data_IF_309235195374
#
_entry.id   IF_309235195374
#
_cell.length_a   1.000
_cell.length_b   1.000
_cell.length_c   1.000
_cell.angle_alpha   90.00
_cell.angle_beta   90.00
_cell.angle_gamma   90.00
#
_symmetry.space_group_name_H-M   'P 1'
#
loop_
_entity.id
_entity.type
_entity.pdbx_description
1 polymer ?
#
# COMPACT_ATOMS: atom_id res chain seq x y z
N UNK A 1 15.88 -12.51 -19.41
CA UNK A 1 14.54 -12.22 -19.72
C UNK A 1 13.16 -13.19 -20.03
N UNK A 2 12.94 -14.20 -19.86
CA UNK A 2 12.46 -15.37 -20.22
C UNK A 2 11.01 -15.63 -19.00
N UNK A 3 11.25 -15.02 -17.64
CA UNK A 3 10.25 -15.77 -17.14
C UNK A 3 9.36 -14.61 -16.16
N UNK A 4 9.16 -13.61 -16.59
CA UNK A 4 8.08 -12.38 -16.10
C UNK A 4 7.01 -13.13 -16.27
N UNK A 5 5.68 -12.35 -15.17
CA UNK A 5 4.67 -12.89 -15.70
C UNK A 5 4.14 -11.77 -16.73
N UNK A 6 3.46 -13.20 -17.44
CA UNK A 6 2.51 -12.25 -18.54
C UNK A 6 1.42 -11.02 -17.93
N UNK A 7 1.28 -9.93 -18.84
CA UNK A 7 0.02 -8.98 -18.45
C UNK A 7 -0.73 -9.50 -18.66
N UNK A 8 -1.95 -8.87 -17.56
CA UNK A 8 -3.29 -9.51 -18.25
C UNK A 8 -3.92 -8.40 -18.81
N UNK A 9 -5.12 -9.02 -19.64
CA UNK A 9 -5.71 -7.66 -19.96
C UNK A 9 -6.02 -6.38 -19.36
N UNK A 10 -6.27 -5.46 -19.78
CA UNK A 10 -6.58 -4.22 -19.13
C UNK A 10 -6.12 -4.12 -17.42
N UNK A 11 -5.15 -4.80 -16.99
CA UNK A 11 -3.75 -4.65 -16.33
C UNK A 11 -2.98 -3.34 -16.10
N UNK A 12 -3.36 -2.57 -15.25
CA UNK A 12 -2.29 -1.57 -15.21
C UNK A 12 -1.12 -1.85 -14.01
N UNK A 13 0.02 -0.81 -13.98
CA UNK A 13 0.65 -0.35 -13.09
C UNK A 13 0.76 0.95 -13.05
N UNK A 14 -0.04 1.30 -12.03
CA UNK A 14 0.16 2.51 -11.64
C UNK A 14 1.20 3.87 -11.22
N UNK A 15 1.72 4.52 -11.65
CA UNK A 15 2.68 5.73 -11.22
C UNK A 15 2.58 6.43 -9.88
N UNK A 16 2.16 4.97 -8.52
CA UNK A 16 1.89 5.87 -6.93
C UNK A 16 3.01 5.64 -6.32
N UNK A 17 3.50 6.86 -6.61
CA UNK A 17 5.20 7.52 -6.08
C UNK A 17 5.96 5.81 -5.84
N UNK A 18 6.36 5.52 -6.63
CA UNK A 18 7.16 4.33 -5.57
C UNK A 18 6.36 3.20 -4.48
N UNK A 19 5.52 3.54 -4.85
CA UNK A 19 4.47 2.53 -3.57
C UNK A 19 4.17 1.10 -4.05
N UNK A 20 4.13 0.89 -5.32
CA UNK A 20 3.80 -0.17 -6.21
C UNK A 20 4.75 -1.22 -6.12
N UNK A 21 6.27 -1.14 -5.39
CA UNK A 21 7.25 -1.84 -5.53
C UNK A 21 7.67 -1.76 -4.04
N UNK A 22 8.01 -3.11 -3.56
CA UNK A 22 8.70 -3.28 -2.20
C UNK A 22 9.65 -4.89 -2.68
N UNK A 23 10.94 -4.35 -1.26
CA UNK A 23 11.56 -5.10 -1.40
C UNK A 23 12.23 -5.48 0.12
N UNK A 24 12.38 -6.37 0.36
CA UNK A 24 13.26 -7.21 1.81
C UNK A 24 13.93 -8.60 1.46
N UNK A 25 15.69 -8.03 1.45
CA UNK A 25 16.64 -8.87 1.26
C UNK A 25 16.66 -9.45 -0.33
N UNK A 26 16.38 -10.88 -0.87
CA UNK A 26 15.94 -11.46 -2.19
C UNK A 26 14.40 -11.39 -2.53
N UNK A 27 13.68 -11.09 -1.81
CA UNK A 27 11.80 -10.74 -1.93
C UNK A 27 12.05 -9.18 -2.42
N UNK A 28 11.35 -9.90 -3.66
CA UNK A 28 10.75 -7.86 -4.31
C UNK A 28 8.92 -8.58 -4.24
N UNK A 29 8.12 -7.85 -4.01
CA UNK A 29 6.83 -7.29 -4.65
C UNK A 29 6.77 -6.34 -5.74
N UNK A 30 6.16 -6.73 -6.36
CA UNK A 30 5.19 -5.48 -7.28
C UNK A 30 4.01 -5.91 -7.49
N UNK A 31 3.17 -4.49 -7.06
CA UNK A 31 1.79 -4.39 -7.19
C UNK A 31 1.36 -3.83 -8.28
N UNK A 32 -0.27 -4.22 -9.00
CA UNK A 32 -0.49 -4.15 -10.06
C UNK A 32 -2.34 -3.64 -10.06
N UNK A 33 -2.90 -2.78 -10.80
CA UNK A 33 -4.35 -2.85 -10.58
C UNK A 33 -5.04 -2.41 -11.96
N UNK A 34 -6.21 -1.84 -12.33
CA UNK A 34 -6.79 -2.01 -13.60
C UNK A 34 -7.99 -2.93 -13.67
N UNK A 35 -8.08 -4.01 -14.37
CA UNK A 35 -8.94 -4.69 -14.98
C UNK A 35 -8.45 -6.26 -13.95
N UNK A 36 -7.62 -5.89 -13.42
CA UNK A 36 -6.75 -7.27 -12.35
C UNK A 36 -5.57 -6.71 -11.66
N UNK A 37 -6.02 -6.89 -10.15
CA UNK A 37 -5.03 -6.63 -9.49
C UNK A 37 -4.16 -7.90 -8.72
N UNK A 38 -2.75 -7.78 -9.11
CA UNK A 38 -2.19 -8.85 -8.35
C UNK A 38 -1.09 -8.33 -7.61
N UNK A 39 0.17 -9.15 -6.76
CA UNK A 39 1.00 -9.39 -6.28
C UNK A 39 1.95 -9.84 -7.22
N UNK A 40 2.94 -9.62 -8.37
CA UNK A 40 3.99 -10.40 -8.56
C UNK A 40 5.15 -10.30 -7.93
N UNK A 41 5.51 -11.35 -7.26
CA UNK A 41 6.28 -11.85 -6.04
C UNK A 41 7.78 -12.43 -6.42
N UNK A 42 8.70 -12.12 -6.22
CA UNK A 42 9.95 -12.81 -6.75
C UNK A 42 10.56 -13.44 -5.39
N UNK A 43 11.41 -14.15 -4.88
CA UNK A 43 12.08 -14.63 -4.16
C UNK A 43 13.63 -14.71 -3.94
N UNK A 44 13.67 -14.40 -5.42
CA UNK A 44 15.18 -14.65 -6.00
C UNK A 44 15.49 -13.71 -6.76
N UNK A 45 15.55 -12.44 -6.22
CA UNK A 45 15.79 -11.23 -7.05
C UNK A 45 15.21 -10.94 -8.06
N UNK A 46 14.46 -11.53 -8.66
CA UNK A 46 13.35 -10.89 -9.61
C UNK A 46 14.38 -12.26 -11.03
N UNK A 47 14.95 -13.29 -10.52
CA UNK A 47 15.22 -14.29 -11.71
C UNK A 47 13.92 -14.97 -12.00
N UNK A 48 13.47 -15.57 -11.09
CA UNK A 48 12.08 -16.20 -11.21
C UNK A 48 10.60 -15.24 -10.77
N UNK A 49 9.34 -15.40 -10.77
CA UNK A 49 8.20 -14.40 -10.18
C UNK A 49 7.07 -15.52 -9.88
N UNK A 50 6.53 -15.71 -9.25
CA UNK A 50 5.08 -16.09 -8.81
C UNK A 50 4.08 -14.69 -9.07
N UNK A 51 2.97 -14.88 -9.34
CA UNK A 51 1.44 -13.78 -9.56
C UNK A 51 0.62 -14.57 -8.81
N UNK A 52 0.16 -13.59 -7.93
CA UNK A 52 -0.90 -13.66 -6.66
C UNK A 52 -1.84 -12.75 -6.88
N UNK A 53 -3.11 -13.04 -7.27
CA UNK A 53 -3.98 -12.59 -7.12
C UNK A 53 -4.31 -11.74 -5.92
N UNK A 54 -4.93 -10.62 -6.04
CA UNK A 54 -5.53 -9.75 -4.69
C UNK A 54 -6.75 -9.26 -4.35
N UNK A 55 -7.32 -9.57 -3.03
CA UNK A 55 -8.42 -9.40 -2.66
C UNK A 55 -8.85 -8.24 -2.85
N UNK A 56 -8.20 -7.23 -3.43
CA UNK A 56 -8.73 -6.05 -3.10
C UNK A 56 -9.66 -5.55 -4.50
N UNK A 57 -10.63 -4.20 -4.34
CA UNK A 57 -11.18 -3.72 -5.47
C UNK A 57 -10.52 -3.71 -6.60
N UNK A 58 -11.06 -4.15 -7.90
CA UNK A 58 -10.53 -4.08 -8.99
C UNK A 58 -11.66 -4.08 -10.29
N UNK A 59 -11.19 -4.31 -11.49
CA UNK A 59 -12.63 -4.69 -12.41
C UNK A 59 -12.71 -3.42 -13.55
N UNK A 60 -11.98 -2.36 -13.29
CA UNK A 60 -12.23 -0.74 -13.78
C UNK A 60 -11.01 -0.71 -13.97
N UNK A 61 -10.70 0.68 -14.84
CA UNK A 61 -9.35 1.38 -14.96
C UNK A 61 -8.20 1.90 -14.39
N UNK A 62 -8.88 2.08 -13.27
CA UNK A 62 -8.52 3.35 -11.94
C UNK A 62 -9.19 2.72 -10.72
N UNK A 63 -8.77 0.87 -10.48
CA UNK A 63 -9.39 0.08 -9.56
C UNK A 63 -8.08 -0.52 -9.15
N UNK A 64 -7.75 -1.13 -7.84
CA UNK A 64 -6.48 -1.96 -8.01
C UNK A 64 -5.80 -1.62 -6.59
N UNK A 65 -4.53 -1.85 -6.79
CA UNK A 65 -3.45 -1.78 -5.25
C UNK A 65 -3.04 -0.34 -5.82
N UNK A 66 -2.78 0.55 -5.38
CA UNK A 66 -1.91 2.38 -5.68
C UNK A 66 -0.60 2.05 -4.60
N UNK A 67 -0.61 1.21 -3.08
CA UNK A 67 0.71 1.15 -2.59
C UNK A 67 0.72 0.23 -1.57
N UNK A 68 1.90 -0.28 -1.30
CA UNK A 68 2.41 -1.31 -0.64
C UNK A 68 3.52 -0.96 0.44
N UNK A 69 3.42 -1.63 1.31
CA UNK A 69 4.19 -1.41 2.52
C UNK A 69 4.77 -2.73 3.48
N UNK A 70 5.77 -3.30 3.31
CA UNK A 70 6.82 -4.51 4.34
C UNK A 70 7.23 -4.29 5.57
N UNK A 71 6.74 -4.39 6.56
CA UNK A 71 7.79 -4.54 7.98
C UNK A 71 8.85 -5.31 8.00
N UNK A 72 8.62 -6.88 7.16
CA UNK A 72 9.67 -7.93 6.93
C UNK A 72 9.79 -8.69 5.81
N UNK A 73 10.18 -9.63 5.85
CA UNK A 73 9.99 -10.71 4.38
C UNK A 73 8.87 -10.87 4.70
N UNK A 74 7.78 -11.49 5.61
CA UNK A 74 6.66 -11.80 6.01
C UNK A 74 5.43 -11.00 6.26
N UNK A 75 5.37 -10.12 6.68
CA UNK A 75 4.45 -9.18 7.33
C UNK A 75 4.35 -7.56 6.08
N UNK A 76 3.31 -7.60 5.83
CA UNK A 76 3.09 -6.76 4.40
C UNK A 76 1.66 -6.03 3.96
N UNK A 77 1.13 -4.89 4.04
CA UNK A 77 -0.03 -4.81 3.63
C UNK A 77 0.30 -3.80 2.24
N UNK A 78 -1.35 -3.78 1.37
CA UNK A 78 -1.08 -3.48 -0.02
C UNK A 78 -2.73 -2.60 0.18
N UNK A 79 -2.92 -1.69 0.21
CA UNK A 79 -3.63 -0.58 -0.01
C UNK A 79 -4.21 0.23 -1.33
N UNK A 80 -5.37 -0.24 -1.82
CA UNK A 80 -5.74 -0.01 -3.05
C UNK A 80 -7.48 0.91 -3.00
N UNK A 81 -8.23 0.70 -3.90
CA UNK A 81 -9.50 0.75 -3.82
C UNK A 81 -9.95 1.43 -5.26
N UNK A 82 -11.17 2.58 -5.67
CA UNK A 82 -11.24 2.85 -6.42
C UNK A 82 -11.00 4.31 -6.47
N UNK A 83 -10.00 4.51 -7.42
CA UNK A 83 -9.51 6.03 -7.39
C UNK A 83 -10.76 7.40 -7.75
N UNK A 84 -11.61 6.69 -8.68
CA UNK A 84 -12.73 7.70 -8.69
C UNK A 84 -14.15 7.63 -7.94
N UNK A 85 -13.98 6.52 -6.85
CA UNK A 85 -14.81 6.80 -5.67
C UNK A 85 -13.97 6.83 -4.38
N UNK A 86 -13.48 7.91 -4.41
CA UNK A 86 -12.51 7.44 -3.42
C UNK A 86 -12.90 7.71 -2.13
N UNK A 87 -14.31 7.63 -1.41
CA UNK A 87 -15.00 7.93 -0.50
C UNK A 87 -14.52 6.18 0.19
N UNK A 88 -15.27 5.06 -0.99
CA UNK A 88 -15.22 3.90 -1.19
C UNK A 88 -14.39 3.20 -0.36
N UNK A 89 -14.32 2.11 0.62
CA UNK A 89 -13.61 2.25 1.74
C UNK A 89 -13.56 0.57 1.56
N UNK A 90 -14.19 0.13 0.83
CA UNK A 90 -14.60 -1.43 0.57
C UNK A 90 -13.12 -2.26 -0.05
N UNK A 91 -13.08 -3.54 0.02
CA UNK A 91 -12.05 -3.82 -0.30
C UNK A 91 -10.81 -3.30 -1.14
N UNK A 92 -9.98 -2.28 0.03
CA UNK A 92 -9.56 -1.42 -0.49
C UNK A 92 -8.03 -1.32 0.39
N UNK A 93 -7.99 -2.54 1.63
CA UNK A 93 -6.96 -3.16 2.28
C UNK A 93 -6.59 -4.38 2.16
N UNK A 94 -5.70 -4.61 1.71
CA UNK A 94 -5.07 -6.35 2.26
C UNK A 94 -3.93 -6.36 3.04
N UNK A 95 -3.67 -7.34 3.45
CA UNK A 95 -2.97 -7.56 4.49
C UNK A 95 -2.28 -9.19 4.35
N UNK A 96 -0.89 -9.75 4.68
CA UNK A 96 -0.34 -10.81 4.21
C UNK A 96 0.94 -11.43 5.55
N UNK A 97 0.72 -12.45 6.10
CA UNK A 97 2.01 -12.72 7.33
C UNK A 97 2.56 -13.98 7.08
N UNK A 98 2.56 -13.81 5.33
CA UNK A 98 3.18 -15.30 4.72
C UNK A 98 4.29 -15.21 3.65
N UNK A 99 4.78 -13.28 3.90
CA UNK A 99 5.28 -12.79 2.82
C UNK A 99 5.01 -12.88 1.33
N UNK A 100 3.56 -12.20 1.27
CA UNK A 100 2.36 -12.28 0.07
C UNK A 100 2.09 -13.83 -0.80
N UNK A 101 2.37 -15.06 0.14
CA UNK A 101 1.67 -16.09 -0.87
C UNK A 101 0.22 -16.31 -0.52
N UNK A 102 -0.25 -15.87 0.47
CA UNK A 102 -1.73 -15.28 1.03
C UNK A 102 -1.97 -14.03 0.96
N UNK A 103 -3.18 -13.15 1.10
CA UNK A 103 -3.60 -12.09 1.27
C UNK A 103 -5.29 -12.44 1.86
N UNK A 104 -5.49 -11.27 3.18
CA UNK A 104 -6.54 -10.97 3.23
C UNK A 104 -7.24 -9.94 3.44
N UNK A 105 -8.44 -9.35 3.15
CA UNK A 105 -8.92 -8.05 3.47
C UNK A 105 -9.04 -7.58 4.40
N UNK A 106 -8.73 -6.41 5.08
CA UNK A 106 -8.68 -5.65 6.32
C UNK A 106 -9.58 -4.50 6.15
N UNK A 107 -10.37 -4.05 7.41
CA UNK A 107 -11.22 -3.03 7.89
C UNK A 107 -12.08 -2.50 7.00
N UNK A 108 -12.65 -3.90 6.04
CA UNK A 108 -13.63 -3.55 5.25
C UNK A 108 -15.07 -2.63 5.91
N UNK A 109 -15.36 -1.60 4.83
CA UNK A 109 -16.40 -0.25 5.36
C UNK A 109 -15.88 0.67 6.84
N UNK A 110 -14.31 0.05 7.69
CA UNK A 110 -14.12 0.46 8.36
C UNK A 110 -12.90 1.56 8.48
N UNK A 111 -11.88 1.47 7.45
CA UNK A 111 -11.26 2.27 6.85
C UNK A 111 -11.34 3.29 6.60
N UNK A 112 -10.48 4.13 6.23
CA UNK A 112 -10.21 5.43 5.35
C UNK A 112 -10.17 4.65 3.66
N UNK A 113 -11.11 5.55 2.91
CA UNK A 113 -10.78 5.25 1.53
C UNK A 113 -9.98 5.03 0.69
N UNK A 114 -10.31 5.83 -0.68
CA UNK A 114 -8.21 5.28 -0.99
C UNK A 114 -7.72 6.20 -0.88
N UNK A 115 -6.49 5.77 -0.83
CA UNK A 115 -5.19 6.25 0.31
C UNK A 115 -3.94 6.28 -1.29
N UNK A 116 -3.23 7.33 -1.84
CA UNK A 116 -2.20 7.30 -2.41
C UNK A 116 -0.81 6.48 -2.67
N UNK A 117 -0.43 6.09 -0.57
CA UNK A 117 0.15 5.93 0.01
C UNK A 117 -0.04 5.36 1.45
N UNK A 118 0.46 4.12 1.79
CA UNK A 118 0.94 3.47 2.75
C UNK A 118 1.68 3.49 3.58
N UNK A 119 2.41 3.20 4.84
CA UNK A 119 3.66 3.10 5.44
C UNK A 119 3.45 2.71 7.01
N UNK A 120 5.00 1.62 7.17
CA UNK A 120 4.27 0.79 8.11
C UNK A 120 5.46 1.82 8.93
N UNK A 121 5.51 1.90 10.45
CA UNK A 121 6.05 2.21 11.16
C UNK A 121 7.80 1.31 11.57
N UNK A 122 9.21 2.00 11.53
CA UNK A 122 10.17 1.10 11.33
C UNK A 122 10.12 0.44 12.33
N UNK A 123 10.24 0.95 13.51
CA UNK A 123 10.38 0.30 14.75
C UNK A 123 8.66 0.37 16.12
N UNK A 124 7.53 0.48 15.83
CA UNK A 124 6.71 0.31 16.44
C UNK A 124 5.81 -0.97 15.57
N UNK A 125 5.69 -1.95 16.21
CA UNK A 125 4.63 -2.61 15.34
C UNK A 125 3.19 -2.31 15.45
N UNK A 126 2.40 -2.91 14.42
CA UNK A 126 0.98 -2.19 14.58
C UNK A 126 0.87 -1.02 13.64
N UNK A 127 1.84 -0.05 13.86
CA UNK A 127 2.17 1.33 13.36
C UNK A 127 1.56 1.52 11.97
N UNK A 128 0.99 2.24 11.26
CA UNK A 128 0.43 2.24 10.19
C UNK A 128 0.29 4.30 9.82
N UNK A 129 0.56 4.28 8.19
CA UNK A 129 0.00 5.99 8.06
C UNK A 129 -0.57 5.07 6.83
N UNK A 130 -1.92 5.98 6.50
CA UNK A 130 -1.99 5.85 4.98
C UNK A 130 -2.32 7.52 4.79
N UNK A 131 -2.09 8.15 3.70
CA UNK A 131 -2.40 9.38 3.25
C UNK A 131 -2.18 9.49 1.45
N UNK A 132 -3.47 10.11 1.28
CA UNK A 132 -4.00 10.43 -0.35
C UNK A 132 -4.76 11.96 0.06
N UNK A 133 -5.38 12.47 -1.32
CA UNK A 133 -5.89 13.83 -1.33
C UNK A 133 -7.08 13.57 -0.41
N UNK A 134 -7.60 13.19 0.11
CA UNK A 134 -8.89 13.07 0.97
C UNK A 134 -8.39 13.03 2.25
N UNK A 135 -6.95 13.21 2.63
CA UNK A 135 -6.53 12.88 3.90
C UNK A 135 -5.07 12.36 5.01
N UNK A 136 -5.01 12.08 5.66
CA UNK A 136 -4.03 11.69 6.66
C UNK A 136 -4.57 10.78 8.22
N UNK A 137 -4.64 9.28 7.26
CA UNK A 137 -5.39 8.43 8.58
C UNK A 137 -4.35 7.60 9.32
N UNK A 138 -4.35 7.39 10.78
CA UNK A 138 -3.15 6.21 11.29
C UNK A 138 -3.85 4.92 12.32
N UNK A 139 -3.25 3.78 11.59
CA UNK A 139 -3.77 2.81 12.58
C UNK A 139 -2.65 2.32 13.42
N UNK A 140 -2.60 1.99 14.44
CA UNK A 140 -1.98 1.66 15.56
C UNK A 140 -2.07 0.03 16.11
N UNK A 141 -2.76 -0.90 14.92
CA UNK A 141 -3.34 -2.01 15.55
C UNK A 141 -2.80 -3.21 14.04
N UNK A 142 -2.18 -2.73 13.05
CA UNK A 142 -1.90 -3.57 11.96
C UNK A 142 -2.94 -3.49 10.82
N UNK A 143 -3.46 -2.26 10.77
CA UNK A 143 -4.35 -1.99 9.96
C UNK A 143 -6.41 -2.40 9.82
N UNK A 144 -6.47 -3.09 11.15
CA UNK A 144 -7.30 -3.07 12.12
C UNK A 144 -8.52 -1.96 11.85
N UNK A 145 -8.04 -0.96 12.56
CA UNK A 145 -9.13 0.11 13.24
C UNK A 145 -8.03 1.29 12.28
N UNK A 146 -8.71 2.31 12.41
CA UNK A 146 -7.97 3.64 11.88
C UNK A 146 -8.79 4.79 12.43
N UNK A 147 -8.04 5.69 12.59
CA UNK A 147 -8.46 7.01 12.97
C UNK A 147 -7.88 8.44 12.13
N UNK A 148 -8.85 9.11 11.75
CA UNK A 148 -8.60 10.85 10.88
C UNK A 148 -8.02 11.07 11.72
N UNK A 149 -6.54 11.79 11.25
CA UNK A 149 -6.07 12.59 11.88
C UNK A 149 -5.59 14.24 10.91
N UNK A 150 -6.15 14.45 9.97
CA UNK A 150 -6.33 16.04 8.92
C UNK A 150 -6.63 15.58 7.78
N UNK A 151 -7.59 16.43 7.19
CA UNK A 151 -7.60 16.38 5.79
C UNK A 151 -6.42 17.25 4.73
N UNK A 152 -4.95 16.51 5.12
CA UNK A 152 -3.94 16.79 4.52
C UNK A 152 -3.86 16.33 2.48
N UNK A 153 -4.08 17.12 1.96
CA UNK A 153 -3.67 16.57 0.66
C UNK A 153 -1.77 16.29 0.18
N UNK A 154 -1.26 15.33 1.26
CA UNK A 154 -0.74 14.66 0.72
C UNK A 154 -0.41 13.24 0.01
N UNK A 155 0.35 13.12 -1.16
CA UNK A 155 0.17 11.85 -1.73
C UNK A 155 1.23 11.04 -1.34
N UNK A 156 1.84 10.95 -0.99
CA UNK A 156 3.40 10.20 0.02
C UNK A 156 3.87 10.67 1.15
N UNK A 157 3.67 9.28 1.81
CA UNK A 157 4.60 9.13 3.37
C UNK A 157 5.81 8.26 3.45
N UNK A 158 7.34 8.97 4.07
CA UNK A 158 7.85 8.18 4.61
C UNK A 158 8.56 8.30 5.93
N UNK A 159 8.53 7.74 6.82
CA UNK A 159 9.41 7.70 8.05
C UNK A 159 10.57 7.64 8.05
N UNK A 160 11.53 8.64 8.70
CA UNK A 160 12.92 8.40 9.00
C UNK A 160 13.22 7.22 9.76
N UNK A 161 14.23 6.59 9.35
CA UNK A 161 14.95 5.31 9.87
C UNK A 161 14.53 4.92 11.46
N UNK A 162 14.69 6.06 12.40
CA UNK A 162 14.40 5.83 13.90
C UNK A 162 12.78 5.88 14.36
N UNK A 163 11.91 6.59 13.00
CA UNK A 163 10.55 6.49 13.37
C UNK A 163 10.01 7.89 13.73
N UNK A 164 10.88 8.55 14.31
CA UNK A 164 10.15 9.89 15.17
C UNK A 164 9.90 10.88 14.09
N UNK A 165 10.32 10.81 13.13
CA UNK A 165 10.23 11.75 11.96
C UNK A 165 9.33 11.37 10.76
N UNK A 166 8.21 11.82 10.24
CA UNK A 166 6.94 11.31 9.20
C UNK A 166 7.58 12.57 8.38
N UNK A 167 7.77 12.50 7.03
CA UNK A 167 7.77 13.02 6.04
C UNK A 167 6.13 13.12 5.56
N UNK A 168 6.33 13.75 4.85
CA UNK A 168 5.03 14.10 3.83
C UNK A 168 5.47 14.96 3.04
N UNK A 169 4.43 14.73 1.37
CA UNK A 169 4.71 15.44 0.33
C UNK A 169 3.67 15.20 -0.76
N UNK A 170 3.18 15.95 -1.14
CA UNK A 170 1.97 16.22 -1.99
C UNK A 170 1.49 17.71 -2.28
N UNK A 171 0.88 18.10 -3.29
CA UNK A 171 -0.13 19.40 -3.63
C UNK A 171 1.47 20.73 -3.83
N UNK A 172 2.61 20.01 -4.17
CA UNK A 172 3.49 21.41 -4.07
C UNK A 172 3.68 21.92 -2.94
N UNK A 173 3.84 20.86 -1.85
CA UNK A 173 4.27 21.14 -0.66
C UNK A 173 5.53 19.75 0.35
N UNK A 174 5.78 20.22 0.83
CA UNK A 174 6.50 19.01 2.14
C UNK A 174 6.62 19.25 3.42
N UNK A 175 6.13 18.33 4.25
CA UNK A 175 5.53 18.82 5.42
C UNK A 175 6.28 17.61 6.65
N UNK A 176 7.14 18.51 7.41
CA UNK A 176 7.62 17.32 8.33
C UNK A 176 7.21 17.07 9.51
N UNK A 177 6.39 15.88 10.29
CA UNK A 177 5.71 16.18 11.50
C UNK A 177 6.48 14.90 12.57
N UNK A 178 6.19 15.39 13.75
CA UNK A 178 7.16 14.55 14.76
C UNK A 178 5.88 13.18 15.16
N UNK A 179 6.48 12.03 15.15
CA UNK A 179 5.86 10.92 15.79
C UNK A 179 6.25 10.79 17.28
N UNK A 180 5.34 10.08 17.64
CA UNK A 180 3.71 10.55 17.42
C UNK A 180 2.96 11.38 16.92
N UNK A 181 1.81 11.49 15.88
CA UNK A 181 1.20 12.71 15.45
C UNK A 181 0.19 13.39 17.10
N UNK A 182 -0.02 14.52 16.91
CA UNK A 182 -0.17 15.17 18.07
C UNK A 182 -1.69 15.56 17.37
#
# INVERSE_FOLDING_TARGET
>A
CGSLPVPQEGEAAFAASNGNLACHGDTIWIFTGGLTSRCLRSLDAGKSWTSIGLPVTQGSSMTGVFSATFRNAREGWAMGGNWEVPEDNEGNLAATTDGGTTWKTMANGQGPGYRSSIVHHPTQTGALVATGFDGLDVSLDGGQSWAHHSDSSHYVARFSPDGRTLWLAGAKRMTRMNWPLQ
#
